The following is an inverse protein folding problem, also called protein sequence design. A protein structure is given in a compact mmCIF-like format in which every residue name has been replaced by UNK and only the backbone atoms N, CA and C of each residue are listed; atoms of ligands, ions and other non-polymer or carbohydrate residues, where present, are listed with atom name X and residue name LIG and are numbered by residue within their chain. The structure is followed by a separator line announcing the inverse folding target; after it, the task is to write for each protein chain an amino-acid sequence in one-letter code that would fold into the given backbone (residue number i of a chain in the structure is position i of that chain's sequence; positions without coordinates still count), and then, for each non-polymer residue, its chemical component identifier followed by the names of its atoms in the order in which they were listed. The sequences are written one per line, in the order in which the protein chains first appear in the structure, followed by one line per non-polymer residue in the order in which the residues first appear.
data_IF_940073406116
#
_entry.id   IF_940073406116
#
_cell.length_a   1.000
_cell.length_b   1.000
_cell.length_c   1.000
_cell.angle_alpha   90.00
_cell.angle_beta   90.00
_cell.angle_gamma   90.00
#
_symmetry.space_group_name_H-M   'P 1'
#
loop_
_entity.id
_entity.type
_entity.pdbx_description
1 polymer ?
#
# COMPACT_ATOMS: atom_id res chain seq x y z
N UNK A 1 -25.55 -18.18 -53.91
CA UNK A 1 -24.87 -17.45 -54.82
C UNK A 1 -24.73 -16.43 -53.89
N UNK A 2 -23.30 -15.45 -53.21
CA UNK A 2 -21.99 -16.42 -53.44
C UNK A 2 -21.55 -15.43 -52.37
N UNK A 3 -20.59 -16.40 -51.45
CA UNK A 3 -19.60 -16.09 -51.12
C UNK A 3 -18.85 -15.36 -50.04
N UNK A 4 -18.31 -15.94 -48.73
CA UNK A 4 -18.11 -15.02 -48.35
C UNK A 4 -16.33 -15.31 -48.24
N UNK A 5 -15.58 -14.14 -48.53
CA UNK A 5 -14.15 -14.39 -48.79
C UNK A 5 -13.67 -12.61 -48.01
N UNK A 6 -13.25 -13.23 -46.61
CA UNK A 6 -12.47 -12.02 -45.97
C UNK A 6 -10.86 -11.77 -46.47
N UNK A 7 -10.94 -11.00 -47.95
CA UNK A 7 -9.72 -10.88 -48.37
C UNK A 7 -8.83 -10.21 -47.33
N UNK A 8 -8.16 -10.71 -46.55
CA UNK A 8 -7.34 -10.35 -45.55
C UNK A 8 -6.11 -10.11 -46.52
N UNK A 9 -4.99 -8.77 -46.54
CA UNK A 9 -3.99 -8.82 -47.69
C UNK A 9 -2.71 -9.69 -46.69
N UNK A 10 -1.97 -10.56 -47.34
CA UNK A 10 -0.95 -11.54 -46.94
C UNK A 10 -0.09 -10.52 -46.37
N UNK A 11 0.29 -11.12 -45.05
CA UNK A 11 1.64 -10.56 -44.65
C UNK A 11 2.65 -10.36 -45.50
N UNK A 12 3.75 -9.59 -46.01
CA UNK A 12 4.88 -9.07 -46.52
C UNK A 12 5.56 -10.62 -46.58
N UNK A 13 5.92 -11.16 -47.33
CA UNK A 13 7.16 -11.93 -47.27
C UNK A 13 8.66 -10.99 -47.75
N UNK A 14 9.49 -11.37 -46.79
CA UNK A 14 11.10 -10.88 -46.39
C UNK A 14 11.97 -11.64 -46.82
N UNK A 15 13.12 -11.64 -47.44
CA UNK A 15 14.36 -12.07 -47.63
C UNK A 15 14.83 -12.77 -46.42
N UNK A 16 15.27 -13.37 -46.34
CA UNK A 16 16.10 -14.26 -44.57
C UNK A 16 16.86 -13.35 -44.22
N UNK A 17 17.75 -13.02 -45.11
CA UNK A 17 19.10 -12.14 -44.94
C UNK A 17 18.58 -10.31 -45.03
N UNK A 18 17.48 -9.94 -44.58
CA UNK A 18 16.85 -8.63 -44.96
C UNK A 18 16.57 -8.72 -43.52
N UNK A 19 17.21 -7.46 -42.61
CA UNK A 19 17.55 -6.84 -41.48
C UNK A 19 16.06 -6.26 -40.89
N UNK A 20 14.73 -6.42 -41.34
CA UNK A 20 13.98 -5.75 -41.68
C UNK A 20 12.67 -6.05 -40.26
N UNK A 21 12.10 -5.29 -39.23
CA UNK A 21 11.12 -5.72 -38.18
C UNK A 21 10.53 -6.93 -38.76
N UNK A 22 9.73 -7.74 -39.65
CA UNK A 22 9.11 -8.32 -40.48
C UNK A 22 9.80 -9.98 -39.74
N UNK A 23 11.13 -9.93 -40.24
CA UNK A 23 11.81 -11.25 -39.87
C UNK A 23 12.25 -11.14 -38.68
N UNK A 24 11.99 -10.10 -37.60
CA UNK A 24 12.31 -10.00 -36.40
C UNK A 24 12.29 -10.65 -35.13
N UNK A 25 12.34 -11.77 -34.60
CA UNK A 25 11.92 -12.27 -32.95
C UNK A 25 10.81 -11.35 -32.10
N UNK A 26 11.24 -10.20 -32.35
CA UNK A 26 10.69 -9.19 -31.32
C UNK A 26 9.49 -8.30 -31.97
N UNK A 27 9.19 -8.96 -33.26
CA UNK A 27 7.86 -8.10 -33.57
C UNK A 27 7.10 -8.92 -33.72
N UNK A 28 5.53 -7.82 -33.63
CA UNK A 28 4.45 -8.66 -33.84
C UNK A 28 3.42 -8.44 -34.64
N UNK A 29 2.72 -8.17 -35.85
CA UNK A 29 1.93 -8.20 -36.56
C UNK A 29 0.65 -8.04 -35.83
N UNK A 30 0.12 -7.01 -36.43
CA UNK A 30 -1.51 -6.66 -35.22
C UNK A 30 -2.56 -6.36 -36.09
N UNK A 31 -2.53 -5.51 -36.86
CA UNK A 31 -3.40 -4.88 -37.79
C UNK A 31 -3.08 -4.76 -39.11
N UNK A 32 -4.05 -4.65 -40.26
CA UNK A 32 -3.49 -3.41 -41.67
C UNK A 32 -4.22 -2.36 -41.82
N UNK A 33 -3.24 -1.26 -42.22
CA UNK A 33 -3.73 -0.21 -42.30
C UNK A 33 -3.72 0.24 -43.83
N UNK A 34 -5.22 1.06 -44.20
CA UNK A 34 -5.35 1.61 -45.42
C UNK A 34 -4.34 2.01 -45.92
N UNK A 35 -3.26 3.26 -45.63
CA UNK A 35 -2.10 3.56 -46.42
C UNK A 35 -1.03 3.26 -46.04
N UNK A 36 -0.50 2.32 -44.84
CA UNK A 36 0.70 1.74 -44.48
C UNK A 36 0.53 0.00 -44.93
N UNK A 37 -0.33 -0.41 -45.05
CA UNK A 37 -0.80 -2.05 -44.96
C UNK A 37 -0.47 -2.59 -44.02
N UNK A 38 0.31 -3.28 -43.83
CA UNK A 38 0.79 -4.30 -42.55
C UNK A 38 1.56 -3.26 -41.49
N UNK A 39 0.36 -3.77 -40.35
CA UNK A 39 1.50 -2.84 -39.07
C UNK A 39 1.48 -3.61 -37.89
N UNK A 40 2.85 -3.45 -37.15
CA UNK A 40 2.99 -4.21 -35.83
C UNK A 40 3.83 -3.75 -34.60
N UNK A 41 4.27 -3.82 -33.61
CA UNK A 41 4.55 -3.75 -32.28
C UNK A 41 5.75 -3.92 -32.41
N UNK A 42 7.10 -3.38 -31.65
CA UNK A 42 7.99 -3.90 -31.56
C UNK A 42 7.95 -4.62 -29.80
N UNK A 43 8.40 -5.45 -29.37
CA UNK A 43 8.40 -6.23 -27.63
C UNK A 43 8.85 -5.44 -27.01
N UNK A 44 10.58 -4.82 -27.24
CA UNK A 44 11.41 -4.21 -26.95
C UNK A 44 10.78 -2.54 -26.78
N UNK A 45 10.48 -1.93 -27.98
CA UNK A 45 10.41 -0.51 -28.30
C UNK A 45 8.42 -0.58 -28.32
N UNK A 46 7.92 -1.02 -26.99
CA UNK A 46 6.54 -0.66 -27.14
C UNK A 46 5.83 0.85 -27.04
N UNK A 47 7.39 1.88 -26.80
CA UNK A 47 6.41 3.15 -27.22
C UNK A 47 6.04 3.71 -28.55
N UNK A 48 7.18 3.21 -29.38
CA UNK A 48 6.80 3.53 -30.80
C UNK A 48 6.01 3.38 -31.50
N UNK A 49 4.69 2.59 -30.84
CA UNK A 49 3.45 2.10 -31.56
C UNK A 49 3.90 1.12 -32.70
N UNK A 50 2.88 1.40 -33.72
CA UNK A 50 2.75 0.07 -34.70
C UNK A 50 3.76 0.65 -35.72
N UNK A 51 4.14 0.20 -36.55
CA UNK A 51 4.84 0.44 -37.66
C UNK A 51 5.14 -0.69 -38.34
N UNK A 52 5.50 -0.32 -39.79
CA UNK A 52 5.62 -1.22 -41.23
C UNK A 52 6.37 -2.40 -40.93
N UNK A 53 6.03 -3.86 -41.20
CA UNK A 53 7.31 -4.42 -41.26
C UNK A 53 8.19 -4.79 -41.59
N UNK A 54 8.64 -3.59 -42.96
CA UNK A 54 9.62 -2.88 -43.38
C UNK A 54 10.70 -2.37 -42.91
N UNK A 55 10.29 -1.70 -41.53
CA UNK A 55 11.22 -0.69 -40.75
C UNK A 55 12.88 -1.47 -40.72
N UNK A 56 13.61 -0.82 -40.99
CA UNK A 56 15.58 -1.25 -41.18
C UNK A 56 16.32 -1.05 -40.29
N UNK A 57 15.17 -0.45 -39.10
CA UNK A 57 16.14 0.46 -38.21
C UNK A 57 16.43 0.27 -36.62
N UNK A 58 17.24 -1.51 -36.17
CA UNK A 58 17.08 -1.72 -35.23
C UNK A 58 18.74 -2.51 -34.58
N UNK A 59 19.40 -1.76 -33.64
CA UNK A 59 20.56 -2.56 -33.85
C UNK A 59 20.95 -3.77 -32.84
N UNK A 60 19.35 -4.16 -32.21
CA UNK A 60 19.08 -5.24 -31.52
C UNK A 60 17.82 -6.06 -32.14
N UNK A 61 17.99 -6.02 -33.50
CA UNK A 61 17.38 -6.98 -34.52
C UNK A 61 17.84 -8.66 -34.04
N UNK A 62 16.73 -9.41 -33.76
CA UNK A 62 17.21 -10.75 -33.62
C UNK A 62 16.71 -11.15 -34.42
N UNK A 63 16.98 -12.45 -35.69
CA UNK A 63 16.05 -13.06 -36.65
C UNK A 63 15.42 -14.24 -35.57
N UNK A 64 14.11 -14.43 -36.62
CA UNK A 64 13.58 -15.27 -36.33
C UNK A 64 13.91 -16.78 -36.33
N UNK A 65 14.30 -17.83 -35.63
CA UNK A 65 14.65 -18.65 -35.07
C UNK A 65 16.41 -18.83 -34.66
N UNK A 66 16.91 -17.72 -34.49
CA UNK A 66 18.00 -17.71 -33.68
C UNK A 66 18.18 -18.13 -32.45
N UNK A 67 18.58 -18.95 -32.19
CA UNK A 67 18.76 -19.42 -30.76
C UNK A 67 19.09 -18.66 -29.96
N UNK A 68 19.06 -18.58 -28.94
CA UNK A 68 19.55 -17.39 -27.65
C UNK A 68 20.89 -17.50 -27.47
N UNK A 69 21.88 -16.97 -27.76
CA UNK A 69 23.45 -17.32 -27.21
C UNK A 69 23.41 -17.65 -25.69
N UNK A 70 23.73 -19.14 -25.54
CA UNK A 70 24.06 -19.82 -23.83
C UNK A 70 24.85 -18.61 -23.69
N UNK A 71 24.69 -17.60 -23.19
CA UNK A 71 25.80 -17.21 -22.47
C UNK A 71 26.31 -18.92 -21.52
N UNK A 72 28.08 -18.97 -21.89
CA UNK A 72 28.63 -20.19 -21.07
C UNK A 72 28.65 -19.85 -19.81
N UNK A 73 27.43 -20.61 -18.85
CA UNK A 73 27.57 -20.76 -17.97
C UNK A 73 28.75 -20.64 -16.87
N UNK A 74 29.54 -19.78 -16.40
CA UNK A 74 30.82 -19.61 -15.61
C UNK A 74 30.63 -21.13 -15.39
N UNK A 75 31.91 -22.03 -15.29
CA UNK A 75 32.42 -23.06 -14.32
C UNK A 75 32.36 -22.76 -13.07
N UNK A 76 31.77 -22.72 -12.47
CA UNK A 76 31.57 -22.15 -10.81
C UNK A 76 31.91 -23.57 -10.09
N UNK A 77 33.58 -23.61 -9.87
CA UNK A 77 33.88 -24.98 -9.27
C UNK A 77 33.04 -24.83 -7.95
N UNK A 78 32.71 -25.79 -7.32
CA UNK A 78 31.94 -26.14 -6.53
C UNK A 78 32.78 -26.01 -5.27
N UNK A 79 33.19 -24.76 -4.65
CA UNK A 79 33.48 -24.77 -3.42
C UNK A 79 32.15 -25.00 -2.32
N UNK A 80 32.56 -25.85 -1.30
CA UNK A 80 31.86 -25.71 -0.38
C UNK A 80 30.48 -24.96 -0.35
N UNK A 81 29.34 -25.26 -0.09
CA UNK A 81 28.50 -23.88 0.49
C UNK A 81 28.85 -23.68 1.77
N UNK A 82 29.79 -22.71 1.72
CA UNK A 82 29.73 -21.66 3.17
C UNK A 82 28.19 -21.21 3.41
N UNK A 83 27.66 -21.58 4.39
CA UNK A 83 26.65 -21.33 5.07
C UNK A 83 26.00 -19.84 4.82
N UNK A 84 25.55 -19.65 3.92
CA UNK A 84 25.34 -17.74 3.44
C UNK A 84 25.41 -17.15 5.24
N UNK A 85 26.04 -16.23 5.79
CA UNK A 85 26.17 -15.71 6.82
C UNK A 85 24.71 -15.50 7.41
N UNK A 86 24.24 -16.48 7.70
CA UNK A 86 22.71 -15.71 8.55
C UNK A 86 22.80 -14.76 8.74
N UNK A 87 22.11 -13.83 8.16
CA UNK A 87 21.47 -12.08 8.57
C UNK A 87 20.89 -12.49 9.66
N UNK A 88 21.30 -12.75 10.74
CA UNK A 88 20.53 -12.56 11.94
C UNK A 88 20.30 -10.79 12.13
N UNK A 89 19.07 -10.47 11.39
CA UNK A 89 18.39 -9.44 11.55
C UNK A 89 18.18 -9.48 12.74
N UNK A 90 19.38 -8.32 13.43
CA UNK A 90 18.82 -8.22 15.02
C UNK A 90 17.41 -7.77 15.11
N UNK A 91 16.43 -8.85 15.70
CA UNK A 91 15.67 -8.09 16.17
C UNK A 91 15.84 -6.88 16.91
N UNK A 92 15.47 -5.51 16.82
CA UNK A 92 15.99 -4.59 17.42
C UNK A 92 14.87 -5.12 19.17
N UNK A 93 15.85 -4.40 19.82
CA UNK A 93 14.95 -4.81 20.95
C UNK A 93 13.98 -3.85 21.05
N UNK A 94 12.37 -4.31 21.36
CA UNK A 94 11.82 -3.19 21.99
C UNK A 94 12.35 -2.33 23.10
N UNK A 95 11.89 -1.17 23.32
CA UNK A 95 12.76 -0.82 25.08
C UNK A 95 14.32 -0.42 24.65
N UNK A 96 14.54 -0.45 23.10
CA UNK A 96 15.79 0.09 22.94
C UNK A 96 15.64 1.73 22.91
N UNK A 97 16.16 2.05 23.97
CA UNK A 97 16.13 3.79 23.75
C UNK A 97 17.10 4.94 22.39
N UNK A 98 16.03 5.52 22.03
CA UNK A 98 16.30 6.34 20.79
C UNK A 98 16.53 7.56 21.46
N UNK A 99 17.78 8.18 21.69
CA UNK A 99 18.09 9.20 21.80
C UNK A 99 17.84 10.02 20.65
N UNK A 100 17.03 10.98 20.14
CA UNK A 100 16.88 12.20 19.34
C UNK A 100 16.79 13.43 19.80
N UNK A 101 17.92 14.11 20.01
CA UNK A 101 18.08 15.49 20.26
C UNK A 101 17.36 15.71 21.18
N UNK A 102 17.40 15.25 22.52
CA UNK A 102 16.83 15.59 23.47
C UNK A 102 15.44 14.81 23.99
N UNK A 103 14.48 14.25 22.83
CA UNK A 103 13.81 13.38 23.05
C UNK A 103 14.17 12.17 23.65
N UNK A 104 14.24 11.12 24.86
CA UNK A 104 14.50 9.87 24.93
C UNK A 104 12.87 9.00 25.05
N UNK A 105 13.00 8.57 24.08
CA UNK A 105 11.71 7.71 24.04
C UNK A 105 12.03 6.13 23.41
N UNK A 106 11.28 4.93 23.86
CA UNK A 106 11.59 3.70 23.29
C UNK A 106 11.56 3.88 21.75
N UNK A 107 11.96 3.04 21.01
CA UNK A 107 12.00 2.78 19.72
C UNK A 107 10.47 2.34 19.01
N UNK A 108 9.46 1.55 20.08
CA UNK A 108 8.36 1.00 19.80
C UNK A 108 7.48 2.62 19.91
N UNK A 109 7.70 3.84 20.81
CA UNK A 109 7.20 4.72 21.10
C UNK A 109 7.22 5.85 19.85
N UNK A 110 8.64 5.82 19.23
CA UNK A 110 8.89 6.35 18.26
C UNK A 110 8.17 5.73 16.72
N UNK A 111 8.07 4.58 16.85
CA UNK A 111 7.51 3.65 15.55
C UNK A 111 5.92 4.06 15.16
N UNK A 112 5.47 4.35 16.43
CA UNK A 112 4.09 4.84 16.63
C UNK A 112 3.56 5.97 16.64
N UNK A 113 4.54 6.86 16.56
CA UNK A 113 4.35 7.95 15.89
C UNK A 113 4.39 8.31 14.57
N UNK A 114 5.50 7.53 13.80
CA UNK A 114 5.63 7.57 13.10
C UNK A 114 4.23 6.87 11.83
N UNK A 115 4.25 5.88 12.08
CA UNK A 115 3.34 4.84 11.85
C UNK A 115 1.51 5.77 11.95
N UNK A 116 1.30 6.48 12.97
CA UNK A 116 0.14 7.57 13.37
C UNK A 116 0.32 8.64 12.12
N UNK A 117 1.60 8.93 12.18
CA UNK A 117 1.79 10.57 11.39
C UNK A 117 1.88 9.82 9.61
N UNK A 118 2.28 8.76 9.09
CA UNK A 118 2.24 8.24 7.87
C UNK A 118 0.89 7.59 7.75
N UNK A 119 -0.24 7.34 8.77
CA UNK A 119 -1.79 6.81 8.31
C UNK A 119 -1.68 5.43 8.13
N UNK A 120 -0.52 4.38 8.68
CA UNK A 120 -0.26 2.99 8.41
C UNK A 120 -0.50 2.18 9.34
N UNK A 121 -1.00 3.15 10.77
CA UNK A 121 -1.75 2.28 11.65
C UNK A 121 -2.92 2.08 11.20
N UNK A 122 -2.86 0.55 10.81
CA UNK A 122 -4.43 -0.01 10.63
C UNK A 122 -5.25 0.42 12.02
N UNK A 123 -6.64 1.03 11.31
CA UNK A 123 -7.45 1.19 12.39
C UNK A 123 -8.12 0.09 12.88
N UNK A 124 -8.10 0.53 13.79
CA UNK A 124 -8.68 -0.29 15.04
C UNK A 124 -10.01 -0.99 14.60
N UNK A 125 -10.11 -2.68 14.30
CA UNK A 125 -11.09 -2.91 13.95
C UNK A 125 -12.46 -3.13 14.56
N UNK A 126 -13.59 -2.84 14.11
CA UNK A 126 -14.55 -2.92 14.82
C UNK A 126 -15.48 -4.21 15.21
N UNK A 127 -15.58 -4.52 16.34
CA UNK A 127 -16.13 -5.51 16.98
C UNK A 127 -17.43 -6.59 15.73
N UNK A 128 -17.13 -7.94 15.75
CA UNK A 128 -17.88 -8.10 14.71
C UNK A 128 -19.31 -8.50 14.42
N UNK A 129 -20.09 -8.13 15.91
CA UNK A 129 -21.23 -7.69 16.12
C UNK A 129 -22.00 -6.74 15.63
N UNK A 130 -21.08 -5.89 15.55
CA UNK A 130 -21.95 -4.32 14.94
C UNK A 130 -21.07 -4.17 13.93
N UNK A 131 -20.55 -4.74 12.67
CA UNK A 131 -20.65 -4.93 11.49
C UNK A 131 -21.74 -4.57 10.80
N UNK A 132 -21.55 -3.77 9.86
CA UNK A 132 -22.52 -3.51 8.52
C UNK A 132 -23.97 -2.69 9.88
N UNK A 133 -23.84 -2.53 10.84
CA UNK A 133 -24.80 -2.30 11.71
C UNK A 133 -25.27 -0.42 11.81
N UNK A 134 -26.05 0.19 11.61
CA UNK A 134 -27.04 0.85 12.36
C UNK A 134 -26.86 1.99 13.55
N UNK A 135 -26.52 3.16 13.72
CA UNK A 135 -27.46 3.74 15.13
C UNK A 135 -28.11 4.32 14.77
N UNK A 136 -29.22 4.16 15.27
CA UNK A 136 -30.57 5.22 15.45
C UNK A 136 -30.91 6.51 16.56
N UNK A 137 -30.50 7.69 16.12
CA UNK A 137 -30.83 8.51 17.16
C UNK A 137 -32.06 8.96 16.98
N UNK A 138 -33.20 8.60 18.15
CA UNK A 138 -34.78 8.93 18.68
C UNK A 138 -34.48 10.02 18.88
N UNK A 139 -35.26 11.43 18.52
CA UNK A 139 -35.61 12.10 19.95
C UNK A 139 -36.96 12.01 20.75
N UNK A 140 -36.44 12.26 21.97
CA UNK A 140 -37.69 12.52 23.08
C UNK A 140 -39.05 13.17 22.46
N UNK A 141 -39.13 14.40 21.49
CA UNK A 141 -40.52 14.60 20.91
C UNK A 141 -40.70 13.46 19.60
N UNK A 142 -41.83 13.03 19.71
CA UNK A 142 -42.31 11.95 18.67
C UNK A 142 -42.88 12.41 17.14
N UNK A 143 -42.96 14.40 17.41
CA UNK A 143 -43.03 14.63 16.26
C UNK A 143 -41.86 14.91 15.12
N UNK A 144 -41.04 14.40 15.54
CA UNK A 144 -39.34 14.72 14.79
C UNK A 144 -38.66 13.04 14.72
N UNK A 145 -37.95 13.49 13.13
CA UNK A 145 -37.92 11.86 12.28
C UNK A 145 -36.66 11.54 13.57
N UNK A 146 -37.02 10.33 13.39
CA UNK A 146 -35.19 9.08 13.82
C UNK A 146 -34.06 9.76 12.98
N UNK A 147 -32.94 10.13 13.14
CA UNK A 147 -31.71 9.94 12.75
C UNK A 147 -31.04 8.88 12.42
N UNK A 148 -31.08 8.00 11.27
CA UNK A 148 -29.95 6.67 10.96
C UNK A 148 -28.43 7.11 10.70
N UNK A 149 -27.38 6.68 11.42
CA UNK A 149 -26.08 6.57 11.31
C UNK A 149 -25.65 5.44 11.28
N UNK A 150 -24.70 4.88 10.01
CA UNK A 150 -23.79 3.79 9.95
C UNK A 150 -22.60 3.84 11.19
N UNK A 151 -23.05 2.41 11.65
CA UNK A 151 -22.12 2.23 13.06
C UNK A 151 -20.23 2.30 12.67
N UNK A 152 -19.76 1.97 11.28
CA UNK A 152 -19.06 2.23 10.92
C UNK A 152 -18.20 4.17 11.37
N UNK A 153 -19.30 4.54 10.77
CA UNK A 153 -18.87 6.07 10.58
C UNK A 153 -18.69 6.67 11.72
N UNK A 154 -19.41 6.30 12.85
CA UNK A 154 -19.28 6.45 14.21
C UNK A 154 -18.70 6.29 14.68
N UNK A 155 -17.89 4.90 14.57
CA UNK A 155 -16.72 4.27 15.12
C UNK A 155 -15.43 4.86 14.82
N UNK A 156 -15.36 5.27 13.44
CA UNK A 156 -14.14 5.89 12.85
C UNK A 156 -14.09 7.73 13.45
N UNK A 157 -15.39 7.68 13.70
CA UNK A 157 -15.11 9.23 14.61
C UNK A 157 -14.47 9.17 15.79
N UNK A 158 -14.98 8.11 16.93
CA UNK A 158 -14.55 7.47 17.99
C UNK A 158 -12.91 7.13 17.92
N UNK A 159 -12.55 6.53 16.97
CA UNK A 159 -10.92 6.34 17.39
C UNK A 159 -10.36 7.58 16.58
N UNK A 160 -10.71 8.35 16.02
CA UNK A 160 -10.01 10.01 15.13
C UNK A 160 -10.06 10.46 16.35
N UNK A 161 -11.36 11.01 17.91
CA UNK A 161 -10.90 11.32 18.76
C UNK A 161 -10.02 10.83 19.84
N UNK A 162 -10.03 8.99 19.79
CA UNK A 162 -8.36 8.59 20.40
C UNK A 162 -7.15 8.65 19.78
N UNK A 163 -7.26 8.77 18.40
CA UNK A 163 -6.16 9.22 18.21
C UNK A 163 -5.57 10.44 18.23
N UNK A 164 -6.38 11.97 18.10
CA UNK A 164 -5.89 13.29 18.42
C UNK A 164 -5.69 13.31 20.29
N UNK A 165 -6.47 12.49 20.82
CA UNK A 165 -6.13 12.41 22.50
C UNK A 165 -4.46 11.53 22.62
N UNK A 166 -4.35 10.71 22.21
CA UNK A 166 -3.09 10.45 22.03
C UNK A 166 -1.90 11.61 21.74
N UNK A 167 -2.16 11.90 20.44
CA UNK A 167 -0.90 13.10 20.06
C UNK A 167 -1.14 14.03 20.91
N UNK A 168 -2.15 14.41 21.45
CA UNK A 168 -2.11 15.71 22.35
C UNK A 168 -1.54 15.56 23.85
N UNK A 169 -1.39 14.39 24.32
CA UNK A 169 -0.55 13.60 25.39
C UNK A 169 0.73 13.92 25.48
N UNK A 170 0.91 13.10 24.20
CA UNK A 170 2.52 13.19 23.76
C UNK A 170 3.24 14.52 23.28
N UNK A 171 2.57 15.63 23.09
CA UNK A 171 2.87 17.40 22.91
C UNK A 171 2.73 17.60 24.45
N UNK A 172 2.05 17.30 24.90
CA UNK A 172 1.93 18.08 26.74
C UNK A 172 3.31 17.11 27.10
N UNK A 173 3.39 16.20 27.18
CA UNK A 173 4.58 15.47 27.91
C UNK A 173 6.50 16.30 27.29
N UNK A 174 5.99 16.05 26.27
CA UNK A 174 7.34 16.76 25.15
C UNK A 174 7.44 18.39 25.50
N UNK A 175 6.32 19.19 26.31
CA UNK A 175 6.29 20.23 26.11
C UNK A 175 7.35 21.35 27.66
N UNK A 176 8.49 22.03 26.75
CA UNK A 176 9.49 22.56 27.63
C UNK A 176 8.97 23.54 28.22
N UNK A 177 7.88 24.27 28.70
CA UNK A 177 7.58 25.40 29.12
C UNK A 177 6.76 25.31 30.53
N UNK A 178 6.34 23.76 30.25
CA UNK A 178 5.45 23.39 31.24
C UNK A 178 6.06 22.75 32.29
N UNK A 179 5.35 23.02 33.39
CA UNK A 179 6.25 22.22 35.29
C UNK A 179 5.68 21.10 35.05
N UNK A 180 6.31 20.29 35.62
CA UNK A 180 6.09 18.93 36.36
C UNK A 180 4.46 18.71 36.50
N UNK A 181 3.91 19.67 37.88
CA UNK A 181 2.63 19.92 38.04
C UNK A 181 1.59 19.80 37.30
N UNK A 182 1.98 21.04 36.34
CA UNK A 182 1.05 21.63 35.29
C UNK A 182 0.78 20.57 34.66
N UNK A 183 1.55 19.70 34.38
CA UNK A 183 1.64 18.63 33.11
C UNK A 183 0.86 17.21 33.74
N UNK A 184 1.37 17.05 35.56
CA UNK A 184 0.69 15.85 36.08
C UNK A 184 -0.94 16.57 35.70
N UNK A 185 -1.38 17.61 36.36
CA UNK A 185 -2.68 18.03 36.32
C UNK A 185 -3.49 18.17 35.03
N UNK A 186 -2.72 18.36 34.02
CA UNK A 186 -3.21 18.17 32.47
C UNK A 186 -3.46 16.48 31.99
N UNK A 187 -2.10 15.88 32.20
CA UNK A 187 -2.51 14.35 32.34
C UNK A 187 -3.52 13.48 32.91
N UNK A 188 -4.05 14.12 34.23
CA UNK A 188 -5.32 13.46 35.05
C UNK A 188 -6.26 14.07 33.99
N UNK A 189 -6.88 15.27 34.12
CA UNK A 189 -7.56 15.69 32.99
C UNK A 189 -7.60 15.04 31.58
N UNK A 190 -6.46 14.75 31.06
CA UNK A 190 -7.27 13.92 29.89
C UNK A 190 -7.24 12.48 29.90
N UNK A 191 -6.97 11.75 31.17
CA UNK A 191 -7.00 10.11 31.62
C UNK A 191 -8.47 10.37 32.19
N UNK A 192 -9.36 11.31 33.01
CA UNK A 192 -10.68 11.45 33.21
C UNK A 192 -11.19 11.66 31.53
N UNK A 193 -10.81 12.08 30.22
CA UNK A 193 -11.61 12.35 29.46
C UNK A 193 -11.65 10.87 28.77
N UNK A 194 -10.38 10.31 28.19
CA UNK A 194 -10.85 8.64 28.20
C UNK A 194 -11.25 7.90 29.17
N UNK A 195 -11.90 8.13 30.58
CA UNK A 195 -13.00 7.43 31.26
C UNK A 195 -14.26 7.48 30.58
N UNK A 196 -14.44 8.68 29.83
CA UNK A 196 -15.78 9.16 29.75
C UNK A 196 -16.12 8.49 28.86
N UNK A 197 -14.91 8.02 27.44
CA UNK A 197 -14.81 7.12 26.37
C UNK A 197 -15.42 6.20 26.73
N UNK A 198 -14.87 5.34 27.29
CA UNK A 198 -15.25 3.86 27.87
C UNK A 198 -16.36 3.34 27.80
N UNK A 199 -17.67 4.32 27.30
CA UNK A 199 -19.05 3.62 27.09
C UNK A 199 -19.00 3.68 25.90
N UNK A 200 -18.03 3.70 24.62
CA UNK A 200 -18.18 3.28 23.63
C UNK A 200 -16.82 1.97 23.44
N UNK A 201 -16.39 1.32 24.20
CA UNK A 201 -15.56 0.28 24.54
C UNK A 201 -15.90 -0.82 23.86
N UNK A 202 -17.40 -0.81 24.15
CA UNK A 202 -18.26 -1.83 23.28
C UNK A 202 -18.41 -2.54 21.89
N UNK A 203 -17.55 -1.33 21.16
CA UNK A 203 -17.24 -1.06 19.48
C UNK A 203 -16.11 -1.84 19.19
N UNK A 204 -14.66 -2.20 20.24
CA UNK A 204 -13.87 -2.48 19.86
C UNK A 204 -13.50 -3.57 20.00
N UNK A 205 -12.90 -4.68 19.14
CA UNK A 205 -12.82 -5.27 18.77
C UNK A 205 -11.72 -6.24 19.78
N UNK A 206 -10.58 -5.52 19.93
CA UNK A 206 -9.59 -6.10 20.55
C UNK A 206 -9.53 -5.37 22.07
N UNK A 207 -9.35 -5.65 23.25
CA UNK A 207 -9.14 -5.15 24.43
C UNK A 207 -7.78 -4.17 24.06
N UNK A 208 -7.11 -3.88 24.01
CA UNK A 208 -5.75 -3.46 23.76
C UNK A 208 -6.19 -2.24 22.66
N UNK A 209 -7.06 -1.45 21.93
CA UNK A 209 -7.42 -0.61 21.36
C UNK A 209 -9.00 0.05 22.39
N UNK A 210 -9.28 -0.59 23.46
CA UNK A 210 -10.25 -0.13 24.58
C UNK A 210 -9.76 1.24 24.97
N UNK A 211 -10.27 2.67 25.53
CA UNK A 211 -10.04 3.47 26.19
C UNK A 211 -10.28 2.69 27.80
N UNK A 212 -9.21 3.34 28.26
CA UNK A 212 -9.00 2.98 29.88
C UNK A 212 -8.72 4.08 30.41
N UNK A 213 -9.52 4.72 31.49
CA UNK A 213 -9.51 5.86 31.96
C UNK A 213 -9.12 5.22 33.56
N UNK A 214 -9.32 6.18 34.49
CA UNK A 214 -9.00 6.58 36.04
C UNK A 214 -10.43 5.18 36.83
N UNK A 215 -10.25 4.41 37.28
CA UNK A 215 -11.39 3.58 37.80
C UNK A 215 -12.07 4.48 38.39
N UNK A 216 -13.43 4.64 39.12
CA UNK A 216 -14.13 5.39 39.85
C UNK A 216 -14.56 4.26 40.73
N UNK A 217 -13.76 4.15 41.81
CA UNK A 217 -13.64 3.45 42.85
C UNK A 217 -15.29 3.83 43.64
N UNK A 218 -16.24 3.04 43.33
CA UNK A 218 -17.60 3.37 43.57
C UNK A 218 -17.99 2.14 45.01
#
# INVERSE_FOLDING_TARGET
MSDAGEGSLPFPVFKPEERVCGNCKLFSPQSVEERRGWVGACRLHSWRGHFPPSAPICDKYTPRGSAAPVAPAPARERTARGVAPVVVRRRADPNDVVDLEGLSMTREELMDIFREASGLLDAPPLANKWEGGTMRLVPANTELQPKDLPIDSLFHKVVMVRDRLRVLEQKLNAHPKLSDAEKVELQSYITRVYGSLTSFNVLFKEKADQFVGSKSED
#
